data_IF_217338153456
#
_entry.id   IF_217338153456
#
_cell.length_a   1.000
_cell.length_b   1.000
_cell.length_c   1.000
_cell.angle_alpha   90.00
_cell.angle_beta   90.00
_cell.angle_gamma   90.00
#
_symmetry.space_group_name_H-M   'P 1'
#
loop_
_entity.id
_entity.type
_entity.pdbx_description
1 polymer ?
#
# COMPACT_ATOMS: atom_id res chain seq x y z
N UNK A 1 10.49 -3.74 -20.26
CA UNK A 1 9.40 -4.50 -21.37
C UNK A 1 9.88 -4.13 -23.18
N UNK A 2 10.36 -3.05 -23.00
CA UNK A 2 11.37 -3.19 -24.26
C UNK A 2 12.33 -4.15 -24.47
N UNK A 3 13.31 -4.36 -23.41
CA UNK A 3 14.35 -5.57 -23.48
C UNK A 3 13.78 -7.04 -24.10
N UNK A 4 12.48 -7.01 -23.44
CA UNK A 4 11.75 -8.25 -23.69
C UNK A 4 12.75 -9.58 -22.02
N UNK A 5 12.87 -8.75 -21.41
CA UNK A 5 13.00 -9.73 -19.55
C UNK A 5 12.11 -10.20 -19.37
N UNK A 6 10.87 -9.44 -19.34
CA UNK A 6 9.68 -9.15 -18.55
C UNK A 6 8.70 -8.84 -18.84
N UNK A 7 7.31 -9.35 -19.03
CA UNK A 7 6.09 -9.08 -19.78
C UNK A 7 5.75 -7.64 -19.28
N UNK A 8 5.84 -7.27 -17.94
CA UNK A 8 5.19 -6.07 -17.67
C UNK A 8 6.09 -5.59 -17.10
N UNK A 9 6.17 -4.05 -16.66
CA UNK A 9 7.09 -3.17 -16.21
C UNK A 9 6.15 -3.29 -14.33
N UNK A 10 5.23 -2.76 -14.12
CA UNK A 10 4.74 -2.47 -12.91
C UNK A 10 3.71 -3.98 -12.63
N UNK A 11 3.47 -4.01 -11.47
CA UNK A 11 2.12 -4.89 -10.77
C UNK A 11 2.09 -4.51 -9.65
N UNK A 12 0.38 -4.19 -8.95
CA UNK A 12 0.07 -3.43 -8.09
C UNK A 12 -1.63 -4.23 -7.69
N UNK A 13 -2.37 -3.60 -6.60
CA UNK A 13 -3.42 -3.81 -6.28
C UNK A 13 -4.38 -2.92 -7.18
N UNK A 14 -5.06 -3.17 -8.13
CA UNK A 14 -5.51 -2.45 -8.95
C UNK A 14 -7.54 -2.77 -8.58
N UNK A 15 -7.51 -4.13 -7.87
CA UNK A 15 -8.93 -4.86 -7.55
C UNK A 15 -9.67 -3.50 -6.74
N UNK A 16 -11.34 -4.11 -6.56
CA UNK A 16 -12.02 -2.30 -5.68
C UNK A 16 -12.15 -3.22 -4.47
N UNK A 17 -11.43 -2.59 -3.77
CA UNK A 17 -11.06 -3.04 -2.15
C UNK A 17 -10.05 -2.54 -1.56
N UNK A 18 -10.23 -2.23 -0.28
CA UNK A 18 -9.22 -1.40 0.41
C UNK A 18 -7.43 -1.37 -0.58
N UNK A 19 -6.79 -2.31 -0.69
CA UNK A 19 -5.44 -2.27 -1.41
C UNK A 19 -5.58 -1.12 -2.50
N UNK A 20 -6.63 -0.88 -3.25
CA UNK A 20 -7.02 -0.23 -4.09
C UNK A 20 -6.73 1.24 -3.15
N UNK A 21 -7.72 2.09 -2.04
CA UNK A 21 -7.60 2.95 -1.58
C UNK A 21 -5.85 3.36 -1.04
N UNK A 22 -5.67 1.94 -0.64
CA UNK A 22 -3.94 2.51 -0.16
C UNK A 22 -2.94 2.88 -1.53
N UNK A 23 -2.72 2.11 -2.64
CA UNK A 23 -2.37 2.42 -3.91
C UNK A 23 -2.69 3.93 -4.08
N UNK A 24 -3.77 4.32 -3.91
CA UNK A 24 -4.14 5.37 -4.56
C UNK A 24 -3.49 6.57 -3.89
N UNK A 25 -4.13 6.93 -2.26
CA UNK A 25 -3.37 7.34 -1.46
C UNK A 25 -1.87 7.60 -1.39
N UNK A 26 -0.80 6.67 -1.66
CA UNK A 26 0.23 6.51 -2.20
C UNK A 26 0.50 7.43 -3.48
N UNK A 27 -0.61 7.55 -4.68
CA UNK A 27 0.30 7.98 -6.09
C UNK A 27 -0.71 9.25 -5.46
N UNK A 28 -1.23 9.93 -4.98
CA UNK A 28 -2.41 11.19 -4.61
C UNK A 28 -1.17 12.20 -4.00
N UNK A 29 -0.63 11.71 -3.12
CA UNK A 29 0.13 11.92 -2.12
C UNK A 29 1.64 11.94 -3.01
N UNK A 30 2.18 11.17 -3.44
CA UNK A 30 3.45 11.09 -4.54
C UNK A 30 3.52 12.00 -5.83
N UNK A 31 2.13 12.50 -6.09
CA UNK A 31 1.79 13.65 -6.75
C UNK A 31 1.60 15.10 -6.33
N UNK A 32 1.86 14.80 -5.07
CA UNK A 32 1.95 16.27 -4.53
C UNK A 32 0.02 16.74 -4.04
N UNK A 33 -0.33 15.82 -4.09
CA UNK A 33 -1.78 15.91 -3.59
C UNK A 33 -2.57 15.26 -2.26
N UNK A 34 -3.83 15.41 -1.84
CA UNK A 34 -4.40 14.67 -0.71
C UNK A 34 -5.82 14.66 -1.13
N UNK A 35 -5.92 13.40 -0.76
CA UNK A 35 -7.07 12.53 -0.87
C UNK A 35 -8.04 13.63 0.46
N UNK A 36 -8.23 13.61 1.36
CA UNK A 36 -8.56 14.58 2.63
C UNK A 36 -7.63 15.01 3.35
N UNK A 37 -7.82 16.46 3.40
CA UNK A 37 -7.13 17.48 3.88
C UNK A 37 -7.66 17.62 6.09
N UNK A 38 -6.83 17.55 6.68
CA UNK A 38 -6.95 16.45 7.98
C UNK A 38 -7.62 17.83 8.69
N UNK A 39 -6.85 19.49 8.20
CA UNK A 39 -7.48 20.37 9.18
C UNK A 39 -8.10 20.88 8.36
N UNK A 40 -8.96 20.79 7.07
CA UNK A 40 -10.15 21.51 6.94
C UNK A 40 -11.18 20.33 6.17
N UNK A 41 -11.03 19.22 6.12
CA UNK A 41 -11.82 18.16 5.24
C UNK A 41 -12.37 18.42 4.15
N UNK A 42 -11.43 19.20 3.52
CA UNK A 42 -11.55 19.20 2.09
C UNK A 42 -11.19 18.33 1.40
N UNK A 43 -12.16 17.64 0.28
CA UNK A 43 -11.89 16.66 -0.68
C UNK A 43 -10.64 17.11 -1.51
N UNK A 44 -9.88 16.65 -2.40
CA UNK A 44 -8.57 16.96 -3.16
C UNK A 44 -8.62 15.76 -4.32
N UNK A 45 -9.60 15.23 -4.60
CA UNK A 45 -9.44 14.23 -5.73
C UNK A 45 -9.57 14.46 -7.25
N UNK A 46 -10.52 15.64 -7.16
CA UNK A 46 -10.55 16.00 -8.86
C UNK A 46 -9.65 17.35 -8.67
N UNK A 47 -8.68 17.68 -8.03
CA UNK A 47 -7.86 18.46 -8.20
C UNK A 47 -6.31 17.69 -9.09
N UNK A 48 -5.45 18.94 -9.27
CA UNK A 48 -4.50 18.49 -10.73
C UNK A 48 -3.74 17.22 -10.25
N UNK A 49 -3.26 16.95 -9.02
CA UNK A 49 -2.63 16.19 -8.66
C UNK A 49 -3.55 14.94 -8.81
N UNK A 50 -4.88 14.97 -7.81
CA UNK A 50 -5.15 13.70 -7.75
C UNK A 50 -5.78 13.31 -9.26
N UNK A 51 -6.16 13.87 -10.08
CA UNK A 51 -6.52 13.52 -11.67
C UNK A 51 -4.99 12.64 -12.46
N UNK A 52 -4.15 13.54 -12.02
CA UNK A 52 -2.99 13.19 -12.69
C UNK A 52 -2.09 11.76 -12.19
N UNK A 53 -2.71 11.66 -11.15
CA UNK A 53 -2.75 10.30 -10.01
C UNK A 53 -3.31 9.18 -10.30
N UNK A 54 -4.54 9.56 -10.82
CA UNK A 54 -5.59 8.69 -11.41
C UNK A 54 -5.13 8.18 -12.96
N UNK A 55 -5.10 9.55 -13.89
CA UNK A 55 -3.94 9.08 -15.13
C UNK A 55 -2.83 8.41 -14.85
N UNK A 56 -1.90 8.29 -14.32
CA UNK A 56 -0.67 7.79 -14.17
C UNK A 56 -0.99 6.12 -14.10
N UNK A 57 -1.95 5.80 -13.12
CA UNK A 57 -2.03 4.17 -13.13
C UNK A 57 -3.29 3.75 -14.37
N UNK A 58 -4.14 4.38 -14.72
CA UNK A 58 -5.13 4.26 -15.99
C UNK A 58 -3.74 4.53 -17.27
N UNK A 59 -3.07 5.01 -17.46
CA UNK A 59 -1.64 5.27 -18.42
C UNK A 59 -1.00 3.63 -18.52
N UNK A 60 -0.23 3.29 -17.31
CA UNK A 60 0.29 1.76 -17.26
C UNK A 60 -0.56 0.85 -17.63
N UNK A 61 -1.93 0.84 -17.22
CA UNK A 61 -2.56 -0.38 -18.32
C UNK A 61 -3.01 -0.25 -20.07
N UNK A 62 -3.17 1.09 -19.76
CA UNK A 62 -3.19 1.33 -21.62
C UNK A 62 -1.79 1.54 -22.25
N UNK A 63 -1.13 1.69 -21.76
CA UNK A 63 0.39 1.20 -22.64
C UNK A 63 0.43 -0.06 -22.24
N UNK A 64 -0.33 -1.20 -21.87
CA UNK A 64 0.49 -2.74 -21.23
C UNK A 64 1.77 -2.49 -20.29
N UNK A 65 2.36 -1.29 -19.70
CA UNK A 65 3.33 -1.60 -18.51
C UNK A 65 2.78 -2.26 -17.68
N UNK A 66 1.57 -1.94 -17.05
CA UNK A 66 0.83 -3.31 -16.22
C UNK A 66 -0.28 -3.88 -16.95
N UNK A 67 -0.33 -5.39 -16.74
CA UNK A 67 -1.36 -6.13 -17.31
C UNK A 67 -2.78 -5.54 -16.89
N UNK A 68 -3.75 -6.29 -18.11
CA UNK A 68 -5.32 -5.41 -17.63
C UNK A 68 -5.74 -6.32 -16.50
N UNK A 69 -5.26 -7.33 -16.36
CA UNK A 69 -6.24 -7.83 -14.91
C UNK A 69 -5.41 -7.54 -14.02
N UNK A 70 -4.73 -6.38 -13.56
CA UNK A 70 -4.11 -5.73 -12.76
C UNK A 70 -5.71 -5.04 -11.79
N UNK A 71 -6.45 -4.83 -12.29
CA UNK A 71 -8.05 -4.64 -11.98
C UNK A 71 -8.57 -5.17 -11.23
N UNK A 72 -8.03 -6.52 -11.22
CA UNK A 72 -8.48 -7.92 -10.38
C UNK A 72 -7.52 -8.30 -9.36
N UNK A 73 -6.54 -7.83 -9.56
CA UNK A 73 -5.42 -8.07 -8.04
C UNK A 73 -5.35 -7.71 -6.88
N UNK A 74 -5.31 -8.53 -6.04
CA UNK A 74 -5.02 -8.02 -4.94
C UNK A 74 -3.87 -8.69 -4.44
N UNK A 75 -2.87 -8.39 -3.07
CA UNK A 75 -1.52 -8.80 -2.64
C UNK A 75 -1.00 -10.13 -2.92
N UNK A 76 -1.99 -11.17 -2.98
CA UNK A 76 -1.50 -12.64 -3.63
C UNK A 76 -1.70 -12.43 -5.26
N UNK A 77 -2.09 -11.95 -5.59
CA UNK A 77 -2.06 -11.81 -7.62
C UNK A 77 -0.91 -11.12 -7.67
N UNK A 78 -0.69 -9.90 -6.93
CA UNK A 78 0.88 -9.10 -7.38
C UNK A 78 1.90 -10.05 -6.96
N UNK A 79 1.66 -10.48 -5.73
CA UNK A 79 2.80 -10.76 -5.48
C UNK A 79 3.35 -12.37 -6.54
N UNK A 80 2.17 -12.91 -6.53
CA UNK A 80 2.76 -14.23 -7.24
C UNK A 80 3.23 -13.75 -8.50
N UNK A 81 2.73 -13.02 -9.54
CA UNK A 81 3.00 -12.14 -10.62
C UNK A 81 4.58 -11.77 -10.78
N UNK A 82 4.97 -11.07 -9.85
CA UNK A 82 6.39 -10.30 -9.54
C UNK A 82 7.16 -11.93 -9.02
N UNK A 83 6.72 -12.89 -8.54
CA UNK A 83 7.49 -14.01 -7.81
C UNK A 83 7.99 -14.85 -8.84
N UNK A 84 6.93 -15.27 -9.70
CA UNK A 84 7.32 -15.83 -11.11
C UNK A 84 8.16 -15.03 -11.74
N UNK A 85 8.47 -13.64 -12.22
CA UNK A 85 9.32 -12.92 -12.59
C UNK A 85 8.44 -12.35 -14.23
N UNK A 86 7.51 -12.40 -13.29
CA UNK A 86 6.34 -11.72 -14.62
C UNK A 86 6.62 -10.04 -15.12
N UNK A 87 7.11 -9.50 -13.79
CA UNK A 87 7.45 -7.71 -13.97
C UNK A 87 8.41 -7.54 -12.98
N UNK A 88 8.82 -5.79 -13.59
CA UNK A 88 10.41 -5.81 -12.98
C UNK A 88 9.76 -4.81 -11.56
N UNK A 89 8.86 -4.28 -11.64
CA UNK A 89 8.30 -3.84 -9.77
C UNK A 89 7.23 -3.89 -9.73
N UNK A 90 7.09 -4.16 -8.39
CA UNK A 90 5.83 -4.42 -7.78
C UNK A 90 5.23 -3.80 -6.36
N UNK A 91 4.43 -3.27 -6.12
CA UNK A 91 3.59 -2.14 -4.95
C UNK A 91 3.27 -3.58 -4.19
N UNK A 92 3.90 -3.57 -2.77
CA UNK A 92 3.08 -4.91 -1.79
C UNK A 92 3.52 -4.25 -0.45
N UNK A 93 2.95 -4.92 0.55
CA UNK A 93 3.26 -4.87 1.99
C UNK A 93 4.87 -5.46 1.95
N UNK A 94 5.62 -4.89 3.08
CA UNK A 94 6.66 -5.45 3.74
C UNK A 94 6.77 -7.32 3.89
N UNK A 95 5.87 -7.57 4.31
CA UNK A 95 5.73 -9.47 4.11
C UNK A 95 6.23 -9.90 2.76
N UNK A 96 6.02 -9.05 1.74
CA UNK A 96 6.31 -9.91 0.69
C UNK A 96 7.94 -9.98 0.52
N UNK A 97 8.69 -9.28 0.93
CA UNK A 97 10.32 -9.55 1.03
C UNK A 97 10.31 -10.66 1.51
N UNK A 98 9.71 -11.53 2.28
CA UNK A 98 9.91 -12.89 2.97
C UNK A 98 9.70 -14.16 2.27
N UNK A 99 8.77 -13.59 1.15
CA UNK A 99 7.60 -14.60 0.32
C UNK A 99 8.77 -14.35 -0.95
N UNK A 100 9.61 -13.75 -1.57
CA UNK A 100 10.43 -13.47 -2.76
C UNK A 100 11.64 -14.08 -2.35
N UNK A 101 12.15 -14.22 -1.06
CA UNK A 101 13.55 -15.31 -0.96
C UNK A 101 13.41 -16.50 -0.51
N UNK A 102 12.07 -17.21 -0.48
CA UNK A 102 11.83 -18.65 -0.91
C UNK A 102 12.33 -19.47 -2.03
N UNK A 103 12.52 -20.06 -1.81
CA UNK A 103 13.39 -21.13 -3.02
C UNK A 103 12.52 -21.64 -3.96
N UNK A 104 11.32 -21.19 -4.27
CA UNK A 104 10.20 -21.72 -5.27
C UNK A 104 9.89 -20.41 -5.92
N UNK A 105 10.91 -18.93 -5.54
CA UNK A 105 10.55 -18.18 -5.46
C UNK A 105 11.73 -17.67 -7.10
N UNK A 106 11.14 -17.95 -8.42
CA UNK A 106 11.98 -17.22 -9.68
C UNK A 106 12.93 -15.88 -9.19
N UNK A 107 12.49 -15.20 -8.50
CA UNK A 107 13.43 -14.16 -8.66
C UNK A 107 14.12 -14.11 -6.78
N UNK A 108 14.32 -14.93 -6.51
CA UNK A 108 14.75 -15.40 -4.79
C UNK A 108 16.29 -14.46 -5.13
N UNK A 109 16.66 -13.90 -4.62
CA UNK A 109 18.15 -13.26 -4.47
C UNK A 109 18.29 -11.76 -5.34
N UNK A 110 17.20 -11.68 -6.13
CA UNK A 110 17.44 -10.71 -8.08
C UNK A 110 16.62 -9.43 -7.07
N UNK A 111 16.24 -9.25 -6.50
CA UNK A 111 14.84 -8.38 -5.87
C UNK A 111 15.62 -7.29 -4.80
N UNK A 112 15.32 -5.84 -4.64
CA UNK A 112 15.26 -5.08 -3.69
C UNK A 112 14.41 -4.53 -3.63
N UNK A 113 14.03 -3.72 -2.27
CA UNK A 113 12.85 -3.11 -2.09
C UNK A 113 13.36 -1.28 -2.02
N UNK A 114 12.55 -0.93 -2.51
CA UNK A 114 12.48 0.87 -2.08
C UNK A 114 11.70 1.37 -1.86
N UNK A 115 11.77 2.66 -1.98
CA UNK A 115 9.95 3.84 -1.44
C UNK A 115 9.49 3.71 -2.79
N UNK A 116 7.84 4.37 -2.57
CA UNK A 116 7.36 4.59 -3.46
C UNK A 116 7.43 5.45 -4.70
N UNK A 117 6.97 5.25 -5.85
CA UNK A 117 7.16 6.60 -6.86
C UNK A 117 6.59 7.84 -6.54
N UNK A 118 7.54 8.85 -6.86
CA UNK A 118 6.78 10.26 -7.07
C UNK A 118 6.93 10.86 -8.19
N UNK A 119 5.83 12.26 -8.31
CA UNK A 119 6.34 13.12 -9.38
C UNK A 119 7.65 13.40 -9.22
N UNK A 120 8.68 14.11 -10.37
CA UNK A 120 9.68 14.49 -9.98
C UNK A 120 9.52 15.73 -9.77
N UNK A 121 10.41 16.63 -8.76
CA UNK A 121 9.71 17.54 -7.51
C UNK A 121 9.09 17.00 -6.20
N UNK A 122 8.31 15.93 -6.39
CA UNK A 122 7.66 15.33 -4.96
C UNK A 122 8.44 14.28 -4.39
N UNK A 123 7.60 13.89 -3.02
CA UNK A 123 8.39 13.35 -2.05
C UNK A 123 7.34 11.97 -2.15
N UNK A 124 7.98 10.94 -2.15
CA UNK A 124 7.36 9.50 -2.14
C UNK A 124 6.86 9.05 -1.04
N UNK A 125 5.33 8.64 -1.05
CA UNK A 125 4.45 7.88 0.26
C UNK A 125 4.33 7.40 0.19
N UNK A 126 3.93 6.38 1.29
CA UNK A 126 3.28 4.78 1.82
C UNK A 126 2.70 4.83 2.59
N UNK A 127 1.24 4.19 2.37
CA UNK A 127 0.24 3.85 3.30
C UNK A 127 0.90 3.22 4.50
N UNK A 128 0.05 3.61 5.70
CA UNK A 128 0.24 3.55 6.86
C UNK A 128 -0.45 1.99 7.59
N UNK A 129 -0.20 1.41 7.25
CA UNK A 129 -0.82 0.14 7.45
C UNK A 129 -0.71 -0.70 8.86
N UNK A 130 -1.09 -1.19 9.42
CA UNK A 130 -0.68 -2.21 11.14
C UNK A 130 -2.20 -2.68 11.41
N UNK A 131 -1.60 -4.50 11.85
CA UNK A 131 -2.55 -4.51 12.55
C UNK A 131 -3.15 -4.34 14.39
N UNK A 132 -3.51 -4.41 15.08
CA UNK A 132 -4.22 -4.43 16.28
C UNK A 132 -4.61 -5.27 16.67
N UNK A 133 -4.55 -5.49 18.28
CA UNK A 133 -5.39 -6.33 18.81
C UNK A 133 -6.10 -5.56 19.92
N UNK A 134 -7.54 -6.23 19.96
CA UNK A 134 -8.41 -5.63 20.53
C UNK A 134 -9.21 -6.34 21.60
N UNK A 135 -9.27 -6.12 22.66
CA UNK A 135 -9.90 -7.00 24.16
C UNK A 135 -11.57 -6.67 23.86
N UNK A 136 -12.08 -7.58 23.66
CA UNK A 136 -13.82 -7.45 23.78
C UNK A 136 -14.21 -7.17 25.01
N UNK A 137 -15.34 -6.22 25.51
CA UNK A 137 -15.97 -5.81 26.58
C UNK A 137 -16.59 -7.05 27.16
N UNK A 138 -16.84 -7.75 26.51
CA UNK A 138 -17.35 -9.00 27.16
C UNK A 138 -16.55 -9.98 27.46
N UNK A 139 -14.96 -10.09 27.44
CA UNK A 139 -14.03 -10.95 27.96
C UNK A 139 -13.89 -11.78 29.22
N UNK A 140 -14.43 -12.98 29.46
CA UNK A 140 -14.27 -13.34 30.72
C UNK A 140 -12.79 -13.31 31.63
N UNK A 141 -11.59 -12.92 30.57
CA UNK A 141 -10.48 -13.12 31.42
C UNK A 141 -9.14 -11.68 31.03
N UNK A 142 -10.14 -10.47 30.86
CA UNK A 142 -9.54 -9.24 30.59
C UNK A 142 -7.77 -9.10 31.27
N UNK A 143 -7.47 -9.29 32.27
CA UNK A 143 -6.26 -9.92 32.50
C UNK A 143 -5.45 -10.16 32.20
N UNK A 144 -6.04 -11.89 31.89
CA UNK A 144 -5.06 -12.78 31.03
C UNK A 144 -4.90 -12.72 29.61
N UNK A 145 -5.42 -12.02 29.30
CA UNK A 145 -6.03 -11.05 27.65
C UNK A 145 -4.79 -9.70 27.69
N UNK A 146 -4.78 -8.98 28.21
CA UNK A 146 -3.92 -8.31 28.46
C UNK A 146 -2.11 -8.37 28.55
N UNK A 147 -2.25 -9.32 29.19
CA UNK A 147 -0.58 -10.17 29.55
C UNK A 147 -0.51 -11.07 28.53
N UNK A 148 -1.35 -11.20 27.54
CA UNK A 148 -1.01 -12.43 26.18
C UNK A 148 -0.64 -10.91 24.89
N UNK A 149 -1.48 -10.09 25.07
CA UNK A 149 -0.99 -8.78 24.20
C UNK A 149 0.44 -8.42 24.79
N UNK A 150 1.21 -8.22 25.66
CA UNK A 150 2.05 -7.81 26.37
C UNK A 150 3.29 -8.98 25.28
N UNK A 151 3.23 -10.02 25.82
CA UNK A 151 4.28 -11.21 24.89
C UNK A 151 4.01 -10.80 23.91
N UNK A 152 2.64 -10.65 22.92
CA UNK A 152 2.58 -11.01 21.52
C UNK A 152 3.46 -9.48 20.81
N UNK A 153 3.25 -8.61 21.70
CA UNK A 153 3.76 -6.80 21.08
C UNK A 153 5.00 -6.80 21.64
N UNK A 154 5.81 -7.54 22.50
CA UNK A 154 7.39 -7.61 23.15
C UNK A 154 7.90 -7.43 21.50
N UNK A 155 9.28 -6.72 22.61
CA UNK A 155 10.52 -6.78 21.47
C UNK A 155 10.70 -8.23 20.93
N UNK A 156 10.99 -8.96 21.92
CA UNK A 156 11.21 -10.72 21.52
C UNK A 156 10.32 -11.41 20.33
N UNK A 157 9.17 -11.19 20.42
CA UNK A 157 7.74 -11.36 19.61
C UNK A 157 7.82 -10.99 18.30
N UNK A 158 7.90 -9.30 18.23
CA UNK A 158 8.31 -9.03 17.38
C UNK A 158 9.28 -9.25 15.86
N UNK A 159 10.75 -9.15 17.28
CA UNK A 159 12.19 -9.95 16.39
C UNK A 159 11.35 -11.19 15.64
N UNK A 160 11.13 -12.19 16.38
CA UNK A 160 10.60 -13.36 15.84
C UNK A 160 9.83 -12.98 14.91
N UNK A 161 8.81 -12.54 14.75
CA UNK A 161 8.32 -12.37 13.94
C UNK A 161 8.20 -11.42 12.42
N UNK A 162 9.37 -10.81 12.63
CA UNK A 162 9.99 -9.93 11.56
C UNK A 162 10.76 -11.21 10.96
N UNK A 163 11.91 -11.62 11.60
CA UNK A 163 13.01 -12.48 11.10
C UNK A 163 12.33 -14.04 10.49
N UNK A 164 11.68 -14.51 10.70
CA UNK A 164 10.47 -15.79 10.75
C UNK A 164 9.24 -15.74 9.53
N UNK A 165 9.02 -14.68 9.50
CA UNK A 165 7.75 -14.37 8.17
C UNK A 165 7.79 -12.94 7.46
N UNK A 166 9.21 -12.16 8.21
CA UNK A 166 9.12 -10.33 7.32
C UNK A 166 7.67 -9.80 7.89
N UNK A 167 7.35 -9.88 9.35
CA UNK A 167 6.38 -8.71 9.52
C UNK A 167 6.94 -7.66 10.15
N UNK A 168 6.65 -6.62 9.94
CA UNK A 168 7.20 -5.08 10.01
C UNK A 168 7.37 -4.60 11.61
N UNK A 169 8.51 -4.96 12.15
CA UNK A 169 7.97 -4.18 13.44
C UNK A 169 7.40 -3.32 13.81
N UNK A 170 7.16 -2.86 14.79
CA UNK A 170 6.31 -1.35 15.45
C UNK A 170 6.87 -0.87 16.37
N UNK A 171 7.94 -1.42 17.10
CA UNK A 171 9.02 -0.49 18.05
C UNK A 171 9.96 -0.43 17.68
N UNK A 172 9.98 0.72 17.66
CA UNK A 172 11.56 1.17 17.02
C UNK A 172 13.08 1.04 17.29
N UNK A 173 12.86 0.63 18.44
CA UNK A 173 14.13 -0.33 18.67
C UNK A 173 14.68 -1.64 18.59
N UNK A 174 13.60 -2.27 17.56
CA UNK A 174 14.24 -3.22 16.37
C UNK A 174 14.72 -2.77 14.96
N UNK A 175 14.47 -1.51 14.69
CA UNK A 175 14.88 -0.74 13.50
C UNK A 175 16.46 0.13 13.72
N UNK A 176 16.65 -0.36 14.92
CA UNK A 176 17.81 0.21 15.37
C UNK A 176 18.92 -0.89 15.98
N UNK A 177 18.87 -2.24 15.62
CA UNK A 177 18.97 -3.49 16.20
C UNK A 177 20.49 -3.79 15.34
N UNK A 178 21.64 -3.78 15.52
CA UNK A 178 22.99 -3.69 14.74
C UNK A 178 22.99 -5.27 14.35
N UNK A 179 22.57 -6.16 14.78
CA UNK A 179 22.60 -7.70 14.46
C UNK A 179 21.28 -7.81 13.52
N UNK A 180 20.05 -7.49 13.98
CA UNK A 180 18.89 -7.46 13.19
C UNK A 180 19.11 -6.75 11.92
N UNK A 181 19.60 -5.64 11.62
CA UNK A 181 19.81 -4.89 10.42
C UNK A 181 21.41 -5.74 9.41
N UNK A 182 22.66 -6.28 10.22
CA UNK A 182 23.33 -6.97 9.43
C UNK A 182 22.60 -8.43 9.07
N UNK A 183 21.79 -8.85 9.34
CA UNK A 183 21.50 -10.35 9.06
C UNK A 183 19.71 -10.30 7.99
N UNK A 184 19.24 -8.91 8.10
CA UNK A 184 18.26 -8.62 7.47
C UNK A 184 18.53 -7.15 6.86
N UNK A 185 19.06 -6.56 6.17
CA UNK A 185 19.79 -5.42 5.14
C UNK A 185 17.98 -4.61 4.95
N UNK A 186 17.33 -5.46 4.67
CA UNK A 186 15.74 -4.93 4.30
C UNK A 186 15.19 -4.13 4.97
N UNK A 187 15.58 -4.18 6.55
CA UNK A 187 15.03 -3.57 7.58
C UNK A 187 15.13 -2.05 7.54
N UNK A 188 16.17 -1.76 6.80
CA UNK A 188 16.78 -0.16 6.53
C UNK A 188 15.92 0.42 5.83
N UNK A 189 15.79 -0.09 4.66
CA UNK A 189 15.31 0.06 3.58
C UNK A 189 13.58 0.52 3.83
N UNK A 190 13.00 -0.76 4.21
CA UNK A 190 11.33 -0.39 5.29
C UNK A 190 11.35 0.28 6.12
N UNK A 191 12.36 0.65 6.90
CA UNK A 191 12.20 2.10 8.15
C UNK A 191 12.50 2.98 7.20
N UNK A 192 13.47 3.25 5.80
CA UNK A 192 13.23 4.63 5.10
C UNK A 192 11.69 4.75 4.84
N UNK A 193 10.93 3.67 4.11
CA UNK A 193 9.62 3.32 3.56
C UNK A 193 8.68 4.15 4.43
N UNK A 194 8.72 3.53 5.90
CA UNK A 194 7.86 4.23 7.31
C UNK A 194 8.07 5.75 7.15
N UNK A 195 9.53 6.16 6.91
CA UNK A 195 9.72 7.74 7.09
C UNK A 195 8.34 8.66 6.44
N UNK A 196 8.10 8.49 5.49
CA UNK A 196 6.86 8.45 4.36
C UNK A 196 5.62 7.99 4.55
N UNK A 197 5.33 7.42 5.24
CA UNK A 197 4.26 6.84 5.85
C UNK A 197 3.32 7.57 5.77
N UNK A 198 1.76 7.86 5.29
CA UNK A 198 0.49 8.78 5.59
C UNK A 198 -0.48 7.69 5.94
N UNK A 199 -1.10 8.02 7.15
CA UNK A 199 -2.10 8.10 7.26
C UNK A 199 -3.40 7.62 6.34
N UNK A 200 -4.75 6.76 6.25
CA UNK A 200 -5.52 7.23 5.52
C UNK A 200 -6.52 8.24 6.26
N UNK A 201 -7.47 8.62 5.52
CA UNK A 201 -8.27 9.93 6.02
C UNK A 201 -9.09 9.53 7.54
N UNK A 202 -8.68 9.91 8.19
CA UNK A 202 -9.19 9.74 9.44
C UNK A 202 -10.66 10.91 9.49
N UNK A 203 -11.65 10.10 9.26
CA UNK A 203 -12.98 10.67 9.52
C UNK A 203 -14.00 8.95 10.08
N UNK A 204 -15.18 9.27 10.57
CA UNK A 204 -15.79 8.45 11.12
C UNK A 204 -16.42 7.88 9.79
N UNK A 205 -16.87 8.20 9.11
CA UNK A 205 -17.38 8.03 7.77
C UNK A 205 -16.35 7.53 6.65
N UNK A 206 -14.93 6.90 7.06
CA UNK A 206 -14.06 6.94 6.41
C UNK A 206 -14.52 5.42 5.36
N UNK A 207 -15.43 4.45 5.96
CA UNK A 207 -15.91 3.55 5.23
C UNK A 207 -16.78 3.68 4.16
N UNK A 208 -17.38 4.55 3.93
CA UNK A 208 -18.56 5.41 3.02
C UNK A 208 -17.83 5.64 1.99
N UNK A 209 -16.65 7.07 2.48
CA UNK A 209 -15.88 7.85 1.07
C UNK A 209 -14.69 6.59 0.85
N UNK A 210 -13.99 5.70 1.49
CA UNK A 210 -13.23 5.11 0.62
C UNK A 210 -14.39 3.78 -0.57
N UNK A 211 -15.22 3.81 -0.23
CA UNK A 211 -16.43 3.01 -0.99
C UNK A 211 -16.33 3.80 -1.87
N UNK A 212 -16.70 4.96 -2.41
CA UNK A 212 -16.94 5.56 -3.38
C UNK A 212 -15.62 6.06 -4.27
N UNK A 213 -14.39 6.43 -3.46
CA UNK A 213 -13.06 6.27 -4.23
C UNK A 213 -12.69 4.47 -5.17
N UNK A 214 -13.19 4.19 -4.44
CA UNK A 214 -12.62 2.66 -4.63
C UNK A 214 -13.91 2.17 -6.22
N UNK A 215 -15.13 2.54 -6.26
CA UNK A 215 -16.25 2.22 -7.93
C UNK A 215 -15.74 3.25 -8.61
N UNK A 216 -15.45 4.65 -7.88
CA UNK A 216 -14.89 5.87 -9.29
C UNK A 216 -13.33 5.41 -9.88
N UNK A 217 -12.81 4.67 -8.91
CA UNK A 217 -10.98 4.36 -9.41
C UNK A 217 -11.20 3.06 -10.39
N UNK A 218 -12.03 2.34 -9.74
CA UNK A 218 -12.13 0.97 -10.63
C UNK A 218 -13.29 0.99 -11.74
N UNK A 219 -14.20 2.01 -11.98
CA UNK A 219 -14.60 2.68 -13.25
C UNK A 219 -13.66 3.09 -13.89
N UNK A 220 -12.74 3.99 -13.67
CA UNK A 220 -11.96 4.58 -14.61
C UNK A 220 -10.80 3.85 -14.85
N UNK A 221 -10.04 2.47 -14.41
CA UNK A 221 -8.83 1.59 -14.49
C UNK A 221 -9.87 0.49 -15.20
N UNK A 222 -10.68 0.50 -15.56
CA UNK A 222 -11.63 -0.57 -16.47
C UNK A 222 -11.99 0.12 -17.83
N UNK A 223 -12.15 1.13 -18.20
CA UNK A 223 -12.23 2.25 -19.28
C UNK A 223 -13.99 2.77 -19.15
N UNK A 224 -14.30 3.00 -18.15
CA UNK A 224 -15.78 3.37 -18.30
C UNK A 224 -15.92 4.85 -18.33
N UNK A 225 -14.89 5.29 -17.43
CA UNK A 225 -14.81 6.67 -17.41
C UNK A 225 -13.18 7.57 -16.97
N UNK A 226 -13.58 8.61 -17.96
CA UNK A 226 -11.83 9.08 -17.84
C UNK A 226 -11.64 9.68 -16.53
N UNK A 227 -10.23 9.61 -16.33
CA UNK A 227 -9.52 10.01 -15.21
C UNK A 227 -10.31 10.70 -14.57
N UNK A 228 -10.63 11.95 -15.65
CA UNK A 228 -11.13 13.37 -14.84
C UNK A 228 -12.56 13.59 -14.61
N UNK A 229 -13.11 12.87 -15.44
CA UNK A 229 -14.49 12.85 -14.77
C UNK A 229 -14.51 11.63 -13.97
N UNK A 230 -14.03 10.62 -13.48
CA UNK A 230 -13.94 9.40 -12.66
C UNK A 230 -13.81 10.28 -11.37
N UNK A 231 -12.57 11.03 -10.95
CA UNK A 231 -11.98 11.95 -9.87
C UNK A 231 -13.66 13.15 -9.77
N UNK A 232 -14.21 13.58 -10.42
CA UNK A 232 -14.85 15.14 -10.32
C UNK A 232 -16.13 14.09 -9.53
N UNK A 233 -16.39 13.05 -10.36
CA UNK A 233 -17.53 12.35 -9.58
C UNK A 233 -17.60 11.50 -8.01
N UNK A 234 -16.28 11.10 -8.22
CA UNK A 234 -15.49 10.81 -6.46
C UNK A 234 -15.29 11.92 -5.76
N UNK A 235 -15.10 13.14 -5.95
CA UNK A 235 -15.04 14.52 -5.43
C UNK A 235 -16.62 14.68 -4.31
N UNK A 236 -17.45 14.99 -5.73
CA UNK A 236 -19.16 15.48 -5.34
C UNK A 236 -19.56 14.20 -4.61
N UNK A 237 -19.66 12.93 -4.72
CA UNK A 237 -19.77 12.06 -3.57
C UNK A 237 -19.12 11.68 -2.71
N UNK A 238 -17.67 11.92 -2.53
CA UNK A 238 -17.39 11.90 -1.29
C UNK A 238 -17.55 13.70 -0.21
N UNK A 239 -17.56 14.29 -0.83
CA UNK A 239 -18.40 15.38 -0.38
C UNK A 239 -19.60 15.01 0.25
N UNK A 240 -20.48 14.96 -0.55
CA UNK A 240 -21.87 14.00 -0.04
C UNK A 240 -22.08 13.31 1.44
N UNK A 241 -20.93 12.35 1.58
CA UNK A 241 -20.91 11.35 2.05
C UNK A 241 -20.50 12.51 3.77
N UNK A 242 -19.87 13.11 3.47
CA UNK A 242 -19.03 13.88 4.54
C UNK A 242 -19.95 15.54 4.76
N UNK A 243 -20.84 15.23 4.55
CA UNK A 243 -21.93 16.31 4.94
C UNK A 243 -22.74 15.99 5.94
#
# INVERSE_FOLDING_TARGET
QDSGRVPYGYVWQGRQYEGLSCVYLEMIEGFGGEWLTPETGRVGLDQAPGIAATRWLDDLIEAGISPRAVTNFSESEALQSFKSGQAAFMRNWPYAWAELQKNDSAVNNKVGITTMVAQAGEKPAATLGSWGLSLLSGSARPESTVEAFKFLTSEDSQRYLYTNFGYTPTQNALFNDQDLLQNHPSLASIGEALSFARSRPETPLYAQARDVLQRKLSSTLTGLTSPTQGMEQAERSTEQVLE
#
